data_IF_996580865541
#
_entry.id   IF_996580865541
#
_cell.length_a   1.000
_cell.length_b   1.000
_cell.length_c   1.000
_cell.angle_alpha   90.00
_cell.angle_beta   90.00
_cell.angle_gamma   90.00
#
_symmetry.space_group_name_H-M   'P 1'
#
loop_
_entity.id
_entity.type
_entity.pdbx_description
1 polymer ?
#
# COMPACT_ATOMS: atom_id res chain seq x y z
N UNK A 1 -60.59 42.47 -6.87
CA UNK A 1 -62.37 42.53 -6.63
C UNK A 1 -61.98 40.86 -6.32
N UNK A 2 -62.74 40.30 -5.07
CA UNK A 2 -63.45 39.11 -4.80
C UNK A 2 -62.10 37.99 -3.74
N UNK A 3 -62.32 37.83 -2.84
CA UNK A 3 -61.54 37.06 -1.48
C UNK A 3 -62.84 35.62 -1.62
N UNK A 4 -61.77 34.62 -1.60
CA UNK A 4 -62.51 33.29 -0.81
C UNK A 4 -61.82 32.81 0.20
N UNK A 5 -62.26 32.67 1.07
CA UNK A 5 -61.93 32.05 2.55
C UNK A 5 -62.69 30.70 2.02
N UNK A 6 -62.09 29.82 2.25
CA UNK A 6 -62.25 28.09 2.55
C UNK A 6 -61.36 27.34 4.14
N UNK A 7 -62.60 27.61 4.92
CA UNK A 7 -62.46 26.54 6.20
C UNK A 7 -62.88 25.12 6.06
N UNK A 8 -61.69 24.59 6.45
CA UNK A 8 -62.31 23.31 6.66
C UNK A 8 -61.32 22.03 7.34
N UNK A 9 -61.36 21.67 8.57
CA UNK A 9 -61.60 20.52 9.47
C UNK A 9 -60.69 19.91 9.47
N UNK A 10 -59.94 19.91 10.91
CA UNK A 10 -59.19 18.94 11.33
C UNK A 10 -59.70 17.49 11.95
N UNK A 11 -58.90 16.48 11.59
CA UNK A 11 -59.62 15.41 11.70
C UNK A 11 -58.79 15.00 12.97
N UNK A 12 -58.74 14.60 13.88
CA UNK A 12 -58.03 14.10 14.94
C UNK A 12 -57.84 12.72 14.31
N UNK A 13 -56.90 11.80 14.52
CA UNK A 13 -56.76 10.45 14.24
C UNK A 13 -56.03 9.58 15.35
N UNK A 14 -56.84 9.14 16.23
CA UNK A 14 -56.03 8.15 17.50
C UNK A 14 -55.69 6.87 17.07
N UNK A 15 -54.23 6.76 16.66
CA UNK A 15 -53.96 5.10 16.33
C UNK A 15 -53.43 4.73 17.40
N UNK A 16 -54.03 3.44 17.80
CA UNK A 16 -53.40 2.51 18.98
C UNK A 16 -52.01 1.84 18.61
N UNK A 17 -50.97 1.74 19.87
CA UNK A 17 -49.97 0.87 20.40
C UNK A 17 -50.40 -0.59 20.71
N UNK A 18 -50.49 -1.29 19.48
CA UNK A 18 -50.44 -2.54 19.92
C UNK A 18 -48.92 -3.32 19.78
N UNK A 19 -48.19 -3.53 21.34
CA UNK A 19 -47.10 -4.32 21.26
C UNK A 19 -47.03 -5.51 21.29
N UNK A 20 -46.79 -5.77 20.51
CA UNK A 20 -46.49 -7.61 19.89
C UNK A 20 -44.77 -7.62 20.48
N UNK A 21 -44.64 -8.63 21.89
CA UNK A 21 -43.12 -9.36 21.85
C UNK A 21 -43.00 -10.57 20.80
N UNK A 22 -41.95 -10.25 20.66
CA UNK A 22 -41.17 -11.32 19.26
C UNK A 22 -39.91 -11.74 19.77
N UNK A 23 -39.66 -12.11 20.70
CA UNK A 23 -38.20 -12.70 20.56
C UNK A 23 -37.22 -13.48 19.44
N UNK A 24 -36.74 -12.71 18.65
CA UNK A 24 -35.49 -13.18 17.79
C UNK A 24 -34.55 -12.72 18.14
N UNK A 25 -33.81 -13.81 17.77
CA UNK A 25 -32.21 -13.81 18.26
C UNK A 25 -31.60 -13.14 17.50
N UNK A 26 -30.80 -11.87 18.24
CA UNK A 26 -30.04 -11.00 17.99
C UNK A 26 -29.19 -11.19 17.62
N UNK A 27 -28.55 -11.07 16.14
CA UNK A 27 -27.09 -11.18 15.77
C UNK A 27 -26.33 -9.81 16.16
N UNK A 28 -25.18 -9.84 17.18
CA UNK A 28 -24.38 -8.86 17.64
C UNK A 28 -24.33 -7.15 15.81
N UNK A 29 -25.07 -6.69 16.03
CA UNK A 29 -25.04 -6.10 15.11
C UNK A 29 -23.67 -5.25 15.73
N UNK A 30 -22.25 -5.29 14.61
CA UNK A 30 -21.61 -3.96 15.13
C UNK A 30 -22.01 -3.13 14.88
N UNK A 31 -22.55 -2.20 15.90
CA UNK A 31 -22.36 -1.18 16.09
C UNK A 31 -21.07 -0.44 15.61
N UNK A 32 -20.99 -0.05 14.11
CA UNK A 32 -20.58 0.62 13.25
C UNK A 32 -20.96 2.53 13.92
N UNK A 33 -19.69 3.19 14.33
CA UNK A 33 -19.83 4.75 13.88
C UNK A 33 -20.61 5.92 13.26
N UNK A 34 -20.42 7.18 13.21
CA UNK A 34 -21.14 7.56 12.04
C UNK A 34 -20.22 7.45 10.92
N UNK A 35 -21.23 7.05 9.64
CA UNK A 35 -20.73 7.02 8.66
C UNK A 35 -19.70 8.09 7.90
N UNK A 36 -18.59 7.89 7.13
CA UNK A 36 -18.23 9.19 6.13
C UNK A 36 -17.30 8.78 5.82
N UNK A 37 -16.58 9.87 4.97
CA UNK A 37 -15.44 9.22 4.02
C UNK A 37 -14.03 8.81 5.05
N UNK A 38 -13.35 8.41 4.06
CA UNK A 38 -12.29 7.66 4.91
C UNK A 38 -10.88 8.10 4.05
N UNK A 39 -9.81 8.72 4.49
CA UNK A 39 -8.85 9.18 3.26
C UNK A 39 -7.66 8.72 3.02
N UNK A 40 -7.72 7.13 2.37
CA UNK A 40 -6.52 6.49 2.39
C UNK A 40 -5.31 6.91 1.48
N UNK A 41 -4.38 7.08 1.99
CA UNK A 41 -2.92 7.40 1.58
C UNK A 41 -1.99 6.03 1.34
N UNK A 42 -2.00 5.35 0.27
CA UNK A 42 -1.81 4.48 -0.13
C UNK A 42 -0.25 4.22 -1.07
N UNK A 43 0.68 3.35 -1.09
CA UNK A 43 1.95 2.98 -2.02
C UNK A 43 0.93 3.01 -3.42
N UNK A 44 1.70 3.58 -4.52
CA UNK A 44 1.48 3.60 -6.11
C UNK A 44 1.50 2.02 -6.37
N UNK A 45 2.03 1.34 -6.11
CA UNK A 45 1.75 0.02 -6.07
C UNK A 45 0.55 -0.70 -6.02
N UNK A 46 -0.60 -0.54 -5.53
CA UNK A 46 -1.81 -0.67 -5.05
C UNK A 46 -2.69 0.31 -5.79
N UNK A 47 -2.54 1.09 -6.21
CA UNK A 47 -3.49 1.80 -6.63
C UNK A 47 -4.64 0.99 -8.01
N UNK A 48 -4.76 0.16 -8.66
CA UNK A 48 -5.31 -0.65 -9.10
C UNK A 48 -6.51 -1.58 -7.88
N UNK A 49 -5.64 -2.44 -7.19
CA UNK A 49 -6.75 -3.10 -6.26
C UNK A 49 -6.85 -2.07 -5.34
N UNK A 50 -7.13 -0.88 -4.91
CA UNK A 50 -7.37 0.52 -4.01
C UNK A 50 -8.66 0.66 -4.93
N UNK A 51 -8.45 1.20 -6.29
CA UNK A 51 -9.22 2.13 -6.45
C UNK A 51 -10.09 1.18 -7.74
N UNK A 52 -10.45 -0.07 -8.09
CA UNK A 52 -11.02 -0.85 -8.67
C UNK A 52 -11.58 -2.08 -8.31
N UNK A 53 -10.83 -2.30 -6.92
CA UNK A 53 -11.78 -3.33 -6.27
C UNK A 53 -11.88 -2.89 -4.53
N UNK A 54 -11.06 -3.16 -4.01
CA UNK A 54 -10.91 -2.63 -2.22
C UNK A 54 -12.01 -1.96 -2.25
N UNK A 55 -11.36 -0.59 -2.19
CA UNK A 55 -12.26 0.81 -2.28
C UNK A 55 -13.63 0.69 -2.28
N UNK A 56 -14.39 0.27 -3.60
CA UNK A 56 -15.50 -0.17 -4.23
C UNK A 56 -16.42 -1.14 -3.43
N UNK A 57 -15.69 -1.97 -2.77
CA UNK A 57 -16.28 -2.78 -2.42
C UNK A 57 -16.43 -2.82 -0.93
N UNK A 58 -15.35 -1.99 -0.54
CA UNK A 58 -15.67 -1.70 0.99
C UNK A 58 -16.78 -0.37 1.24
N UNK A 59 -16.91 0.32 0.37
CA UNK A 59 -17.89 1.38 0.27
C UNK A 59 -19.36 0.35 0.59
N UNK A 60 -19.33 -0.11 -0.92
CA UNK A 60 -20.52 -1.37 -0.63
C UNK A 60 -21.07 -1.89 1.02
N UNK A 61 -19.71 -2.25 1.47
CA UNK A 61 -19.90 -3.50 2.44
C UNK A 61 -20.53 -2.60 4.30
N UNK A 62 -20.09 -1.68 4.25
CA UNK A 62 -19.75 -0.59 5.37
C UNK A 62 -20.70 0.37 5.16
N UNK A 63 -20.75 0.86 3.93
CA UNK A 63 -21.70 2.16 3.98
C UNK A 63 -20.56 3.64 3.62
N UNK A 64 -19.30 3.42 3.99
CA UNK A 64 -18.41 4.75 4.30
C UNK A 64 -17.78 4.90 2.86
N UNK A 65 -17.42 5.93 2.51
CA UNK A 65 -16.95 6.59 1.07
C UNK A 65 -15.55 6.59 1.48
N UNK A 66 -14.94 5.60 0.23
CA UNK A 66 -13.55 5.59 -0.16
C UNK A 66 -13.25 7.02 -1.01
N UNK A 67 -12.25 7.41 -0.16
CA UNK A 67 -11.01 9.04 -0.82
C UNK A 67 -9.49 8.20 -1.21
N UNK A 68 -9.32 7.37 -2.09
CA UNK A 68 -7.91 7.02 -2.57
C UNK A 68 -6.86 8.29 -2.71
N UNK A 69 -6.02 8.19 -1.83
CA UNK A 69 -4.32 8.61 -2.83
C UNK A 69 -2.79 7.95 -2.61
N UNK A 70 -2.51 7.89 -4.17
CA UNK A 70 -1.57 6.87 -4.10
C UNK A 70 -0.36 8.19 -4.23
N UNK A 71 1.16 7.33 -4.12
CA UNK A 71 1.78 7.98 -4.23
C UNK A 71 3.24 7.03 -3.76
N UNK A 72 4.78 7.29 -3.93
CA UNK A 72 5.60 6.60 -3.46
C UNK A 72 5.48 6.69 -1.55
N UNK A 73 5.56 5.52 -1.33
CA UNK A 73 5.81 5.81 0.27
C UNK A 73 6.19 6.36 1.34
N UNK A 74 7.87 6.92 0.73
CA UNK A 74 8.43 7.95 1.69
C UNK A 74 7.75 9.00 1.28
N UNK A 75 7.43 9.14 -0.66
CA UNK A 75 7.04 10.86 -0.32
C UNK A 75 5.53 11.15 0.16
N UNK A 76 4.89 9.88 0.39
CA UNK A 76 3.80 10.19 1.39
C UNK A 76 3.77 10.43 3.02
N UNK A 77 4.90 9.72 3.47
CA UNK A 77 5.34 10.33 4.52
C UNK A 77 6.26 11.91 4.89
N UNK A 78 6.80 12.28 3.91
CA UNK A 78 6.92 13.60 3.90
C UNK A 78 5.94 14.25 3.80
N UNK A 79 4.87 14.13 2.94
CA UNK A 79 3.67 14.60 2.85
C UNK A 79 2.60 14.85 3.87
N UNK A 80 2.43 14.07 5.04
CA UNK A 80 2.18 13.37 6.12
C UNK A 80 3.04 14.51 7.41
N UNK A 81 3.91 14.76 7.23
CA UNK A 81 4.72 15.11 8.27
C UNK A 81 5.00 16.61 8.36
N UNK A 82 5.15 16.71 7.42
CA UNK A 82 4.85 18.33 6.31
C UNK A 82 3.31 18.75 6.64
N UNK A 83 2.31 17.92 7.07
CA UNK A 83 1.10 18.39 6.98
C UNK A 83 0.72 18.86 5.61
N UNK A 84 0.94 18.94 4.66
CA UNK A 84 1.02 19.09 3.54
C UNK A 84 -0.59 18.28 2.82
N UNK A 85 -0.62 17.01 3.06
CA UNK A 85 -1.85 16.06 3.25
C UNK A 85 -2.24 15.27 4.05
N UNK A 86 -3.31 15.73 4.46
CA UNK A 86 -4.37 14.67 6.08
C UNK A 86 -5.07 13.51 4.99
N UNK A 87 -4.97 12.67 5.78
CA UNK A 87 -5.41 11.21 5.94
C UNK A 87 -6.03 10.53 7.37
N UNK A 88 -6.54 9.54 6.88
CA UNK A 88 -7.16 8.76 7.71
C UNK A 88 -6.23 7.08 8.24
N UNK A 89 -5.96 6.71 6.83
CA UNK A 89 -5.34 5.79 7.07
C UNK A 89 -3.92 5.75 5.98
N UNK A 90 -2.96 5.67 6.61
CA UNK A 90 -1.50 5.23 5.54
C UNK A 90 -1.10 3.49 5.24
N UNK A 91 -1.26 3.15 4.21
CA UNK A 91 -0.67 1.88 3.63
C UNK A 91 0.49 2.15 3.07
N UNK A 92 1.78 1.84 3.23
CA UNK A 92 2.80 1.10 3.09
C UNK A 92 3.83 0.22 2.50
N UNK A 93 4.83 0.45 1.48
CA UNK A 93 4.92 -1.10 0.95
C UNK A 93 6.53 -1.25 1.68
N UNK A 94 6.98 -0.72 2.49
CA UNK A 94 7.86 -1.00 3.86
C UNK A 94 7.37 -0.65 5.16
N UNK A 95 7.96 -1.29 5.76
CA UNK A 95 8.15 -1.11 7.75
C UNK A 95 8.85 0.19 7.83
N UNK A 96 9.81 -0.05 7.18
CA UNK A 96 10.61 1.43 7.76
C UNK A 96 9.76 2.59 7.57
N UNK A 97 9.57 3.00 6.46
CA UNK A 97 8.42 4.03 6.27
C UNK A 97 7.59 4.48 7.06
N UNK A 98 6.84 3.63 8.41
CA UNK A 98 6.15 3.73 9.44
C UNK A 98 6.90 3.57 10.04
N UNK A 99 7.98 3.26 10.36
CA UNK A 99 9.13 3.79 11.49
C UNK A 99 9.33 5.37 11.65
N UNK A 100 9.63 5.91 10.59
CA UNK A 100 9.90 6.84 10.25
C UNK A 100 8.66 8.31 10.67
N UNK A 101 7.78 7.72 10.76
CA UNK A 101 6.90 8.51 11.52
C UNK A 101 6.38 7.99 12.65
N UNK A 102 7.06 7.07 13.69
CA UNK A 102 7.07 6.89 15.15
C UNK A 102 7.84 7.46 15.46
N UNK A 103 7.23 7.97 17.08
CA UNK A 103 7.47 8.38 17.92
C UNK A 103 7.95 9.61 18.31
N UNK A 104 8.12 10.75 19.00
CA UNK A 104 8.13 12.20 19.09
C UNK A 104 8.89 13.09 18.42
N UNK A 105 10.18 12.42 18.42
CA UNK A 105 11.32 13.07 17.69
C UNK A 105 10.33 13.48 15.95
N UNK A 106 9.45 12.42 15.52
CA UNK A 106 9.45 12.14 14.24
C UNK A 106 7.82 12.69 13.80
N UNK A 107 7.53 13.43 15.15
CA UNK A 107 5.77 13.83 14.76
C UNK A 107 4.62 12.52 15.44
N UNK A 108 4.98 11.56 16.04
CA UNK A 108 4.39 10.48 16.52
C UNK A 108 2.67 10.27 15.24
N UNK A 109 3.22 10.29 14.20
CA UNK A 109 2.22 10.29 13.24
C UNK A 109 1.16 9.04 13.14
N UNK A 110 2.64 8.00 13.32
CA UNK A 110 1.85 6.69 13.39
C UNK A 110 1.92 5.48 14.78
N UNK A 111 1.31 5.52 15.64
CA UNK A 111 1.65 4.93 17.01
C UNK A 111 2.08 3.38 16.78
N UNK A 112 0.62 2.91 15.87
CA UNK A 112 1.15 1.15 15.82
C UNK A 112 0.95 1.25 14.42
N UNK A 113 1.33 0.33 13.63
CA UNK A 113 1.41 -0.45 12.23
C UNK A 113 1.19 -1.79 12.45
N UNK A 114 0.42 -2.55 11.58
CA UNK A 114 0.34 -3.69 10.95
C UNK A 114 0.98 -4.61 9.62
N UNK A 115 1.83 -5.07 9.36
CA UNK A 115 2.52 -5.70 8.50
C UNK A 115 1.15 -6.69 8.30
N UNK A 116 0.78 -6.91 6.67
CA UNK A 116 -0.07 -7.65 6.59
C UNK A 116 0.06 -8.44 4.66
N UNK A 117 0.66 -8.02 3.83
CA UNK A 117 1.17 -8.73 2.86
C UNK A 117 2.15 -8.73 2.45
N UNK A 118 2.58 -9.12 1.39
CA UNK A 118 4.02 -8.41 0.44
C UNK A 118 3.42 -9.05 -1.33
N UNK A 119 4.71 -8.30 -1.71
CA UNK A 119 4.86 -8.45 -2.96
C UNK A 119 6.21 -8.98 -3.64
N UNK A 120 6.56 -9.79 -4.32
CA UNK A 120 7.98 -9.92 -4.66
C UNK A 120 8.66 -8.79 -5.88
N UNK A 121 10.01 -8.67 -5.80
CA UNK A 121 10.31 -7.68 -6.70
C UNK A 121 10.79 -8.36 -7.68
N UNK A 122 10.60 -7.81 -9.07
CA UNK A 122 10.86 -8.70 -10.32
C UNK A 122 11.33 -7.71 -11.39
N UNK A 123 11.81 -8.29 -12.35
CA UNK A 123 11.77 -7.03 -13.71
C UNK A 123 10.34 -7.71 -14.76
N UNK A 124 9.93 -6.49 -15.15
CA UNK A 124 8.92 -6.72 -15.67
C UNK A 124 9.35 -5.70 -17.19
N UNK A 125 9.00 -6.78 -18.11
CA UNK A 125 10.03 -6.01 -19.47
C UNK A 125 8.86 -5.85 -20.77
N UNK A 126 9.37 -5.22 -21.48
CA UNK A 126 7.86 -5.50 -22.67
C UNK A 126 8.57 -6.12 -23.53
N UNK A 127 7.34 -7.30 -23.84
CA UNK A 127 7.11 -7.98 -24.83
C UNK A 127 7.88 -8.23 -26.43
N UNK A 128 7.80 -6.85 -26.86
CA UNK A 128 8.42 -6.30 -28.34
C UNK A 128 10.15 -6.04 -27.97
N UNK A 129 10.69 -5.61 -26.79
CA UNK A 129 11.84 -5.32 -26.46
C UNK A 129 12.91 -6.24 -27.46
N UNK A 130 13.98 -5.85 -27.98
CA UNK A 130 14.75 -6.34 -28.58
C UNK A 130 15.65 -7.49 -27.53
N UNK A 131 15.83 -7.17 -26.62
CA UNK A 131 16.29 -8.02 -25.24
C UNK A 131 14.96 -8.82 -24.95
N UNK A 132 13.92 -8.55 -24.97
CA UNK A 132 12.79 -9.97 -24.53
C UNK A 132 13.39 -11.28 -24.46
N UNK A 133 13.99 -11.89 -25.61
CA UNK A 133 14.56 -13.28 -25.22
C UNK A 133 15.51 -13.96 -24.73
N UNK A 134 16.23 -12.36 -24.57
CA UNK A 134 17.56 -12.77 -23.15
C UNK A 134 16.81 -12.66 -21.72
N UNK A 135 15.51 -11.85 -21.81
CA UNK A 135 15.39 -11.92 -20.47
C UNK A 135 14.54 -13.04 -20.27
N UNK A 136 14.43 -14.33 -20.71
CA UNK A 136 13.80 -15.29 -20.61
C UNK A 136 14.42 -16.48 -20.27
N UNK A 137 16.05 -15.95 -21.17
CA UNK A 137 16.95 -17.46 -21.16
C UNK A 137 18.51 -17.11 -20.07
N UNK A 138 18.74 -15.76 -20.25
CA UNK A 138 19.82 -15.47 -19.31
C UNK A 138 19.68 -14.79 -18.16
N UNK A 139 20.11 -15.07 -17.19
CA UNK A 139 20.03 -14.38 -15.81
C UNK A 139 19.59 -12.48 -15.64
N UNK A 140 18.96 -12.21 -15.63
CA UNK A 140 18.41 -11.17 -15.12
C UNK A 140 19.94 -9.86 -15.54
N UNK A 141 20.47 -10.09 -14.48
CA UNK A 141 21.83 -8.79 -13.91
C UNK A 141 22.55 -8.87 -15.39
N UNK A 142 22.90 -9.84 -16.26
CA UNK A 142 23.43 -9.82 -17.52
C UNK A 142 23.13 -8.87 -18.30
N UNK A 143 21.51 -9.18 -18.25
CA UNK A 143 20.96 -8.37 -19.62
C UNK A 143 20.38 -7.31 -19.31
N UNK A 144 20.30 -6.55 -18.29
CA UNK A 144 19.91 -5.27 -17.78
C UNK A 144 21.32 -4.40 -17.82
N UNK A 145 22.69 -5.11 -18.08
CA UNK A 145 23.62 -4.07 -18.23
C UNK A 145 24.06 -4.03 -19.55
N UNK A 146 23.61 -4.93 -20.88
CA UNK A 146 23.89 -4.73 -21.48
C UNK A 146 23.51 -3.15 -22.35
N UNK A 147 24.47 -2.90 -23.38
CA UNK A 147 24.91 -1.84 -23.87
C UNK A 147 23.44 -1.19 -24.66
N UNK A 148 22.80 0.04 -24.05
CA UNK A 148 21.86 0.37 -24.72
C UNK A 148 20.67 0.01 -24.21
N UNK A 149 20.70 -0.97 -23.65
CA UNK A 149 19.48 -1.48 -22.84
C UNK A 149 18.94 0.00 -21.90
N UNK A 150 17.10 -0.30 -21.54
CA UNK A 150 16.87 0.89 -21.34
C UNK A 150 15.88 -0.01 -20.04
N UNK A 151 16.61 0.58 -18.83
CA UNK A 151 15.63 0.15 -17.52
C UNK A 151 15.02 0.84 -16.53
N UNK A 152 13.87 0.99 -16.26
CA UNK A 152 12.84 2.01 -15.57
C UNK A 152 13.22 1.50 -13.96
N UNK A 153 12.89 2.29 -13.05
CA UNK A 153 13.21 2.53 -11.65
C UNK A 153 12.68 3.78 -10.91
N UNK A 154 12.16 3.34 -9.96
CA UNK A 154 11.62 4.43 -8.83
C UNK A 154 12.57 5.23 -8.57
N UNK A 155 12.34 6.40 -8.05
CA UNK A 155 13.60 7.52 -6.68
C UNK A 155 14.09 5.91 -5.50
N UNK A 156 14.65 6.17 -4.97
CA UNK A 156 14.84 5.82 -3.83
C UNK A 156 14.95 6.56 -2.28
N UNK A 157 15.18 7.50 -2.88
CA UNK A 157 14.52 8.52 -2.26
C UNK A 157 13.31 8.72 -1.74
N UNK A 158 12.16 8.82 -2.13
CA UNK A 158 10.82 8.90 -2.18
C UNK A 158 9.76 7.67 -2.59
N UNK A 159 10.74 6.22 -3.20
CA UNK A 159 9.85 5.26 -3.07
C UNK A 159 10.45 4.08 -2.64
N UNK A 160 9.95 3.00 -1.71
CA UNK A 160 10.54 1.73 -1.46
C UNK A 160 10.97 0.98 -2.78
N UNK A 161 10.34 0.72 -3.59
CA UNK A 161 10.43 0.09 -4.79
C UNK A 161 12.28 0.33 -5.19
N UNK A 162 12.57 1.75 -5.63
CA UNK A 162 13.44 2.22 -5.86
C UNK A 162 14.83 1.80 -4.91
N UNK A 163 14.70 1.95 -3.36
CA UNK A 163 15.22 1.10 -2.62
C UNK A 163 15.60 -0.28 -3.03
N UNK A 164 14.48 -0.93 -2.54
CA UNK A 164 14.65 -2.45 -3.54
C UNK A 164 15.37 -2.71 -4.92
N UNK A 165 15.30 -1.63 -5.85
CA UNK A 165 15.93 -2.17 -6.82
C UNK A 165 17.38 -1.90 -6.67
N UNK A 166 17.78 -0.69 -5.81
CA UNK A 166 18.80 -0.60 -5.36
C UNK A 166 19.22 -1.76 -4.99
N UNK A 167 19.35 -2.31 -3.67
CA UNK A 167 18.95 -3.40 -2.91
C UNK A 167 19.49 -5.00 -3.80
N UNK A 168 18.89 -4.62 -4.72
CA UNK A 168 18.67 -6.23 -5.52
C UNK A 168 19.94 -6.12 -6.21
N UNK A 169 20.49 -4.82 -7.24
CA UNK A 169 21.87 -4.70 -7.69
C UNK A 169 23.16 -5.01 -6.88
N UNK A 170 23.02 -4.31 -5.40
CA UNK A 170 24.07 -4.73 -4.51
C UNK A 170 23.99 -5.82 -3.59
N UNK A 171 22.95 -6.85 -3.82
CA UNK A 171 23.30 -8.32 -3.63
C UNK A 171 23.25 -9.49 -4.28
N UNK A 172 22.70 -8.83 -5.98
CA UNK A 172 23.46 -9.42 -6.79
C UNK A 172 24.73 -9.22 -7.25
N UNK A 173 25.33 -8.38 -6.93
CA UNK A 173 26.91 -8.26 -7.03
C UNK A 173 27.56 -8.62 -6.25
N UNK A 174 27.25 -9.43 -5.00
CA UNK A 174 27.57 -9.82 -3.79
C UNK A 174 27.50 -11.47 -4.33
N UNK A 175 25.84 -11.88 -4.76
CA UNK A 175 25.98 -13.54 -4.87
C UNK A 175 26.60 -13.60 -6.29
N UNK A 176 26.24 -13.13 -7.62
CA UNK A 176 26.89 -13.48 -8.75
C UNK A 176 28.44 -12.78 -8.93
N UNK A 177 29.22 -12.77 -7.88
CA UNK A 177 30.56 -11.92 -7.50
C UNK A 177 31.02 -10.91 -8.76
N UNK A 178 30.39 -9.83 -9.05
CA UNK A 178 29.95 -8.88 -10.26
C UNK A 178 29.88 -7.45 -9.34
N UNK A 179 30.60 -7.01 -8.74
CA UNK A 179 31.13 -5.77 -8.32
C UNK A 179 30.91 -5.02 -9.52
N UNK A 180 31.20 -4.87 -10.30
CA UNK A 180 30.50 -3.63 -11.51
C UNK A 180 29.04 -3.67 -11.79
N UNK A 181 28.27 -4.78 -11.50
CA UNK A 181 26.95 -4.80 -11.59
C UNK A 181 26.01 -3.26 -10.94
N UNK A 182 26.16 -2.97 -10.03
CA UNK A 182 25.46 -1.40 -9.57
C UNK A 182 26.05 -0.56 -10.59
N UNK A 183 27.33 -0.01 -11.17
CA UNK A 183 27.81 0.89 -11.67
C UNK A 183 27.30 0.29 -13.25
N UNK A 184 27.18 -0.37 -13.49
CA UNK A 184 26.67 -0.73 -15.11
C UNK A 184 25.61 -0.84 -15.08
N UNK A 185 24.54 -0.99 -14.10
CA UNK A 185 23.27 -0.92 -14.24
C UNK A 185 22.76 0.35 -14.40
N UNK A 186 23.39 1.46 -13.69
CA UNK A 186 23.03 2.86 -13.58
C UNK A 186 23.03 3.40 -14.54
N UNK A 187 24.23 3.05 -15.45
CA UNK A 187 24.13 3.42 -16.72
C UNK A 187 23.06 3.69 -17.40
N UNK A 188 22.37 2.42 -17.48
CA UNK A 188 21.21 2.16 -18.23
C UNK A 188 19.56 2.63 -17.49
N UNK A 189 19.70 3.16 -15.89
CA UNK A 189 18.49 3.28 -15.49
C UNK A 189 17.89 4.66 -15.72
N UNK A 190 16.58 4.52 -15.86
CA UNK A 190 16.02 6.06 -15.59
C UNK A 190 14.77 5.68 -14.53
N UNK A 191 14.90 7.05 -14.08
CA UNK A 191 14.36 7.09 -12.51
C UNK A 191 13.28 7.90 -13.16
N UNK A 192 11.67 7.03 -12.67
CA UNK A 192 10.90 7.60 -13.28
C UNK A 192 9.79 7.73 -11.44
N UNK A 193 8.63 8.56 -11.81
CA UNK A 193 7.43 8.51 -10.74
C UNK A 193 7.08 7.07 -10.91
N UNK A 194 6.50 6.14 -10.34
CA UNK A 194 6.26 5.31 -9.90
C UNK A 194 4.53 5.41 -11.00
N UNK A 195 4.09 6.22 -10.53
CA UNK A 195 2.46 6.44 -11.86
C UNK A 195 3.30 6.44 -13.31
N UNK A 196 4.30 6.86 -13.79
CA UNK A 196 4.83 6.70 -15.38
C UNK A 196 5.59 5.29 -15.47
N UNK A 197 5.58 4.51 -14.56
CA UNK A 197 6.79 3.15 -15.19
C UNK A 197 5.84 2.29 -15.76
N UNK A 198 4.60 1.90 -15.38
CA UNK A 198 3.84 1.11 -16.47
C UNK A 198 3.94 1.50 -18.14
N UNK A 199 3.03 2.80 -18.16
CA UNK A 199 2.83 3.50 -19.36
C UNK A 199 4.60 3.57 -20.24
N UNK A 200 5.49 4.03 -20.00
CA UNK A 200 6.80 4.14 -20.30
C UNK A 200 7.47 2.82 -20.93
N UNK A 201 6.98 2.00 -19.98
CA UNK A 201 7.22 0.03 -20.45
C UNK A 201 6.49 -0.26 -21.89
N UNK A 202 4.92 0.20 -21.42
CA UNK A 202 3.97 -0.22 -22.37
C UNK A 202 4.21 0.20 -23.61
N UNK A 203 4.68 2.07 -24.03
CA UNK A 203 5.07 2.30 -25.35
C UNK A 203 6.47 2.02 -25.56
N UNK A 204 7.28 1.50 -24.84
CA UNK A 204 8.57 0.69 -25.48
C UNK A 204 9.94 1.55 -25.29
N UNK A 205 9.06 3.01 -24.43
CA UNK A 205 10.38 3.94 -23.90
C UNK A 205 11.26 3.25 -23.03
N UNK A 206 10.86 1.95 -22.17
CA UNK A 206 11.45 1.35 -21.81
C UNK A 206 11.78 -0.44 -22.08
N UNK A 207 12.68 -1.03 -22.12
CA UNK A 207 12.91 -2.29 -22.26
C UNK A 207 12.48 -3.13 -21.13
N UNK A 208 13.11 -2.94 -19.94
CA UNK A 208 12.52 -3.51 -18.28
C UNK A 208 12.25 -2.19 -17.32
N UNK A 209 11.73 -2.78 -16.55
CA UNK A 209 11.55 -2.27 -15.19
C UNK A 209 11.56 -2.62 -13.85
N UNK A 210 11.72 -2.55 -12.51
CA UNK A 210 11.53 -3.35 -11.22
C UNK A 210 10.51 -2.87 -10.98
N UNK A 211 9.71 -3.52 -10.57
CA UNK A 211 8.21 -3.70 -10.40
C UNK A 211 7.63 -4.65 -9.28
N UNK A 212 6.92 -4.42 -8.76
CA UNK A 212 6.30 -5.92 -7.66
C UNK A 212 5.29 -7.20 -8.15
N UNK A 213 5.48 -7.69 -8.15
CA UNK A 213 4.64 -8.91 -8.79
C UNK A 213 3.29 -8.71 -8.60
N UNK A 214 2.84 -8.38 -8.18
CA UNK A 214 1.40 -7.87 -8.47
C UNK A 214 0.91 -6.62 -9.26
N UNK A 215 1.68 -5.88 -9.15
CA UNK A 215 1.80 -4.77 -9.93
C UNK A 215 2.16 -5.34 -11.65
N UNK A 216 2.90 -6.14 -12.07
CA UNK A 216 3.11 -6.44 -12.67
C UNK A 216 1.97 -7.36 -13.64
N UNK A 217 1.46 -8.30 -12.78
CA UNK A 217 0.14 -9.07 -12.63
C UNK A 217 -1.06 -8.85 -13.23
N UNK A 218 -1.43 -7.42 -12.97
CA UNK A 218 -2.71 -6.86 -12.67
C UNK A 218 -2.21 -6.06 -14.27
N UNK A 219 -1.27 -5.60 -14.18
CA UNK A 219 -0.56 -5.04 -16.07
C UNK A 219 -0.46 -6.00 -17.02
N UNK A 220 -0.43 -7.39 -16.68
CA UNK A 220 -0.44 -8.27 -18.03
C UNK A 220 0.74 -8.28 -18.40
N UNK A 221 1.84 -7.59 -17.61
CA UNK A 221 3.60 -7.22 -17.99
C UNK A 221 3.91 -8.66 -17.52
N UNK A 222 5.10 -9.29 -18.55
CA UNK A 222 6.08 -10.24 -18.70
C UNK A 222 7.19 -10.10 -17.52
N UNK A 223 7.13 -10.87 -16.65
CA UNK A 223 8.18 -10.58 -15.77
C UNK A 223 9.41 -12.23 -15.93
N UNK A 224 10.17 -11.52 -15.61
CA UNK A 224 12.00 -12.76 -15.03
C UNK A 224 12.15 -12.38 -13.30
N UNK A 225 12.40 -13.62 -12.67
CA UNK A 225 12.79 -13.29 -11.41
C UNK A 225 14.16 -12.94 -11.64
N UNK A 226 14.22 -12.11 -10.55
CA UNK A 226 15.59 -11.86 -9.48
C UNK A 226 16.32 -13.56 -9.11
N UNK A 227 16.09 -14.35 -9.21
CA UNK A 227 16.96 -15.73 -9.37
C UNK A 227 17.42 -15.49 -7.91
N UNK A 228 18.38 -16.00 -7.12
CA UNK A 228 18.37 -15.85 -6.03
C UNK A 228 18.70 -14.58 -5.21
N UNK A 229 18.23 -13.19 -5.99
CA UNK A 229 18.03 -12.45 -4.82
C UNK A 229 16.62 -12.11 -4.65
N UNK A 230 15.94 -12.27 -3.24
CA UNK A 230 14.50 -12.39 -2.61
C UNK A 230 14.19 -11.45 -2.04
N UNK A 231 13.64 -10.47 -2.65
CA UNK A 231 13.55 -8.96 -2.08
C UNK A 231 11.93 -8.84 -2.41
N UNK A 232 11.08 -8.25 -1.27
CA UNK A 232 9.69 -8.13 -1.76
C UNK A 232 9.28 -6.94 -0.80
N UNK A 233 8.25 -5.98 -1.41
CA UNK A 233 7.67 -5.08 -0.86
C UNK A 233 6.97 -6.17 0.72
N UNK A 234 6.68 -5.17 1.86
CA UNK A 234 6.19 -5.49 2.63
C UNK A 234 4.86 -4.69 3.24
N UNK A 235 3.99 -4.91 2.70
CA UNK A 235 2.94 -4.13 3.08
C UNK A 235 2.03 -3.95 4.29
N UNK A 236 2.34 -2.58 4.96
CA UNK A 236 1.65 -2.42 6.27
C UNK A 236 0.87 -1.09 6.16
N UNK A 237 -0.05 -1.67 7.23
CA UNK A 237 -1.04 -0.21 7.51
C UNK A 237 -1.34 0.12 8.51
N UNK A 238 -1.83 1.53 9.18
CA UNK A 238 -1.63 2.45 10.15
C UNK A 238 -3.22 3.13 9.99
N UNK A 239 -3.70 3.24 10.90
CA UNK A 239 -4.57 4.50 11.38
C UNK A 239 -3.41 5.79 11.99
N UNK A 240 -3.62 6.98 11.23
CA UNK A 240 -2.93 8.14 11.53
C UNK A 240 -3.47 8.58 12.85
N UNK A 241 -2.43 8.96 13.74
CA UNK A 241 -2.61 9.13 14.89
C UNK A 241 -3.76 10.38 14.94
N UNK A 242 -3.54 11.96 13.69
CA UNK A 242 -4.84 13.07 13.58
C UNK A 242 -5.40 12.31 12.58
N UNK A 243 -5.63 11.47 12.44
CA UNK A 243 -6.98 11.19 11.41
C UNK A 243 -8.36 11.98 11.71
N UNK A 244 -8.23 12.67 10.76
CA UNK A 244 -10.24 13.39 10.50
C UNK A 244 -11.20 12.20 10.65
N UNK A 245 -11.03 11.53 10.73
CA UNK A 245 -12.54 10.44 10.41
C UNK A 245 -11.74 8.95 10.89
N UNK A 246 -11.62 8.64 12.19
CA UNK A 246 -10.50 8.07 13.05
C UNK A 246 -11.95 6.43 13.32
N UNK A 247 -13.44 6.61 13.39
CA UNK A 247 -14.38 5.52 12.85
C UNK A 247 -14.01 5.22 11.93
N UNK A 248 -14.58 5.45 10.18
CA UNK A 248 -14.02 5.53 9.07
C UNK A 248 -12.79 4.73 9.03
N UNK A 249 -12.20 5.46 9.29
CA UNK A 249 -10.21 4.66 9.07
C UNK A 249 -10.18 3.13 9.90
N UNK A 250 -10.98 3.03 11.00
CA UNK A 250 -10.96 1.77 11.81
C UNK A 250 -11.65 0.64 11.25
N UNK A 251 -12.78 0.79 10.73
CA UNK A 251 -13.69 0.32 9.70
C UNK A 251 -13.15 -0.31 8.41
N UNK A 252 -12.16 0.57 8.00
CA UNK A 252 -11.68 0.08 6.96
C UNK A 252 -10.02 -0.63 6.70
N UNK A 253 -9.63 -0.46 7.91
CA UNK A 253 -8.43 -1.38 8.77
C UNK A 253 -9.21 -2.70 8.81
N UNK A 254 -10.19 -2.52 9.26
CA UNK A 254 -10.69 -3.90 9.88
C UNK A 254 -11.62 -4.52 8.64
N UNK A 255 -11.84 -4.11 7.53
CA UNK A 255 -12.34 -4.34 6.18
C UNK A 255 -11.16 -5.14 5.35
N UNK A 256 -10.32 -4.22 5.34
CA UNK A 256 -8.67 -4.99 4.74
C UNK A 256 -7.96 -6.18 4.99
N UNK A 257 -8.55 -6.22 6.58
CA UNK A 257 -7.79 -7.89 7.16
C UNK A 257 -8.64 -8.87 7.34
N UNK A 258 -10.54 -8.37 6.73
CA UNK A 258 -11.23 -9.58 7.07
C UNK A 258 -10.78 -10.42 5.68
N UNK A 259 -11.68 -11.95 6.05
CA UNK A 259 -11.82 -12.75 5.00
C UNK A 259 -11.75 -12.14 3.54
N UNK A 260 -12.68 -11.30 3.12
CA UNK A 260 -13.19 -10.82 2.14
C UNK A 260 -11.61 -9.75 1.44
N UNK A 261 -11.44 -9.00 2.29
CA UNK A 261 -10.30 -7.92 2.04
C UNK A 261 -9.18 -9.41 2.01
N UNK A 262 -8.60 -9.80 2.81
CA UNK A 262 -7.65 -10.88 1.99
C UNK A 262 -7.80 -11.89 1.31
N UNK A 263 -9.37 -11.84 0.69
CA UNK A 263 -9.52 -12.54 -0.66
C UNK A 263 -9.29 -11.59 -2.15
N UNK A 264 -9.26 -10.16 -1.88
CA UNK A 264 -8.73 -9.38 -2.32
C UNK A 264 -7.90 -9.32 -2.96
N UNK A 265 -6.89 -8.83 -1.82
CA UNK A 265 -5.08 -8.82 -2.21
C UNK A 265 -5.17 -9.95 -2.73
N UNK A 266 -5.32 -11.83 -2.40
CA UNK A 266 -4.84 -12.48 -3.38
C UNK A 266 -5.20 -12.37 -4.77
N UNK A 267 -6.64 -12.42 -4.69
CA UNK A 267 -6.82 -11.77 -6.43
C UNK A 267 -5.89 -10.70 -6.72
N UNK A 268 -5.40 -10.01 -6.03
CA UNK A 268 -4.70 -8.50 -7.06
C UNK A 268 -3.07 -9.42 -6.81
N UNK A 269 -3.19 -10.66 -6.56
CA UNK A 269 -1.68 -11.53 -6.89
C UNK A 269 -0.69 -10.77 -5.28
N UNK A 270 -1.16 -10.40 -4.16
CA UNK A 270 -0.21 -9.72 -2.95
C UNK A 270 -0.31 -11.75 -2.45
N UNK A 271 0.94 -11.47 -1.55
CA UNK A 271 1.02 -12.89 -0.71
C UNK A 271 0.20 -11.95 0.42
N UNK A 272 -0.50 -12.50 1.06
CA UNK A 272 -1.29 -12.29 2.37
C UNK A 272 -0.56 -13.11 3.65
N UNK A 273 -0.12 -12.16 4.85
CA UNK A 273 1.17 -12.51 5.35
C UNK A 273 0.10 -13.04 6.86
N UNK A 274 0.30 -13.56 7.98
CA UNK A 274 0.06 -13.44 9.21
C UNK A 274 0.32 -11.89 9.62
N UNK A 275 -0.61 -11.55 10.53
CA UNK A 275 -0.31 -10.44 11.15
C UNK A 275 0.31 -9.81 11.71
N UNK A 276 1.01 -9.24 12.02
CA UNK A 276 2.23 -8.71 13.25
C UNK A 276 1.92 -6.87 13.10
N UNK A 277 1.99 -7.03 14.58
CA UNK A 277 1.73 -5.77 14.98
C UNK A 277 3.21 -4.92 15.40
N UNK A 278 3.57 -3.93 15.09
CA UNK A 278 4.76 -2.70 15.82
C UNK A 278 4.10 -1.44 16.21
N UNK A 279 4.85 -1.06 16.78
CA UNK A 279 4.49 0.26 17.61
C UNK A 279 3.83 -0.08 19.47
N UNK A 280 2.85 0.13 19.60
CA UNK A 280 2.18 0.72 20.75
C UNK A 280 0.66 -0.15 20.21
N UNK A 281 0.55 -1.09 21.30
CA UNK A 281 -0.45 -1.86 20.96
C UNK A 281 -1.61 -1.23 22.07
N UNK A 282 -1.69 -0.29 23.19
CA UNK A 282 -2.26 0.39 23.79
C UNK A 282 -3.00 1.36 22.92
N UNK A 283 -2.15 1.99 21.31
CA UNK A 283 -2.92 2.82 20.94
C UNK A 283 -4.04 2.05 19.41
N UNK A 284 -4.05 0.98 19.81
CA UNK A 284 -4.73 0.45 18.89
C UNK A 284 -6.46 0.60 19.19
N UNK A 285 -7.26 1.26 18.32
CA UNK A 285 -8.42 1.15 18.14
C UNK A 285 -9.06 0.34 19.01
N UNK A 286 -10.19 0.31 19.81
CA UNK A 286 -10.95 -1.18 20.64
C UNK A 286 -11.82 -1.19 19.63
N UNK A 287 -11.86 -1.08 18.65
CA UNK A 287 -12.35 -2.00 17.85
C UNK A 287 -12.13 -3.05 16.36
N UNK A 288 -10.68 -2.73 16.52
CA UNK A 288 -9.52 -3.16 15.92
C UNK A 288 -8.71 -4.59 17.03
N UNK A 289 -9.28 -3.96 18.20
CA UNK A 289 -8.55 -4.78 19.11
C UNK A 289 -8.82 -6.79 18.77
N UNK A 290 -9.94 -6.83 18.04
CA UNK A 290 -10.27 -8.17 18.03
C UNK A 290 -10.36 -9.03 17.00
N UNK A 291 -9.44 -8.41 15.92
CA UNK A 291 -9.25 -8.16 14.60
C UNK A 291 -7.64 -8.30 14.13
N UNK A 292 -6.60 -7.45 15.37
CA UNK A 292 -5.42 -7.39 15.36
C UNK A 292 -4.67 -8.08 16.19
N UNK A 293 -3.54 -8.46 16.03
CA UNK A 293 -2.69 -8.97 17.26
C UNK A 293 -2.50 -7.86 18.48
N UNK A 294 -2.67 -8.76 20.10
CA UNK A 294 -2.62 -7.59 21.33
C UNK A 294 -1.22 -7.34 21.35
N UNK A 295 -0.11 -8.19 20.77
CA UNK A 295 1.48 -7.97 21.63
C UNK A 295 1.85 -7.46 20.07
N UNK A 296 2.99 -6.58 20.52
CA UNK A 296 3.78 -5.91 19.46
C UNK A 296 5.18 -6.68 19.10
N UNK A 297 5.38 -6.93 17.73
CA UNK A 297 6.71 -7.67 17.77
C UNK A 297 7.40 -6.24 17.96
N UNK A 298 8.92 -6.47 17.84
CA UNK A 298 10.36 -5.66 17.78
C UNK A 298 10.51 -5.15 16.12
N UNK A 299 10.77 -3.89 16.01
CA UNK A 299 10.69 -3.73 15.21
C UNK A 299 12.32 -4.48 14.36
N UNK A 300 12.15 -4.95 13.09
CA UNK A 300 13.21 -5.55 12.63
C UNK A 300 14.60 -4.20 12.53
N UNK A 301 15.55 -4.66 13.53
CA UNK A 301 16.75 -3.95 13.45
C UNK A 301 17.09 -3.98 11.79
N UNK A 302 17.26 -2.65 11.42
CA UNK A 302 18.19 -2.03 10.15
C UNK A 302 19.58 -2.87 10.31
N UNK A 303 20.00 -3.71 8.82
CA UNK A 303 20.91 -4.28 8.84
C UNK A 303 21.87 -2.83 9.02
N UNK A 304 23.14 -3.09 9.52
CA UNK A 304 24.07 -1.52 10.01
C UNK A 304 24.57 -1.79 8.45
N UNK A 305 24.18 -0.75 7.38
CA UNK A 305 25.30 0.11 6.38
C UNK A 305 26.58 -0.23 7.15
N UNK A 306 27.97 -0.67 6.35
CA UNK A 306 29.44 -0.77 6.76
C UNK A 306 29.41 0.70 6.44
N UNK A 307 29.96 0.93 7.83
CA UNK A 307 30.44 2.68 7.99
C UNK A 307 31.85 2.61 7.28
N UNK A 308 31.35 3.29 5.72
CA UNK A 308 32.64 3.91 5.15
C UNK A 308 33.72 4.45 5.79
N UNK A 309 34.35 4.04 6.82
CA UNK A 309 36.11 4.77 6.83
C UNK A 309 36.67 4.93 6.39
N UNK A 310 36.94 6.66 6.63
CA UNK A 310 37.83 7.25 6.08
C UNK A 310 38.94 6.71 5.78
N UNK A 311 39.43 6.32 5.09
CA UNK A 311 41.03 6.04 4.72
C UNK A 311 42.04 7.59 4.84
N UNK A 312 42.92 7.16 6.18
CA UNK A 312 43.85 8.13 6.21
C UNK A 312 44.62 7.82 5.24
N UNK A 313 45.03 8.36 4.79
CA UNK A 313 47.08 8.81 4.27
C UNK A 313 47.08 8.34 3.11
#
# INVERSE_FOLDING_TARGET
>A
MRVARVVGVLTAMLVTLTACGGSGGGTAGTSSGPKGPVKVLYAGSLVNLMEHSLGPKFEQANGDTFQGFSAGSSALATQIKGKVRQGDVFISASPSVNADLQGPANGNWVPWYVKFASAPLVIGYNPNSKFAADLKSKPWYQVITEPGFKLGSTDPAVDPKGKLAQQALTEGAKIYNDPGLPAAAKQNITVLPETELVGRLESGQLDAGFFYSNEAGEQKIQTASLDQVHLAASYTVAVLNMAPDPGPAADFVQYLVSPEGQALLKQDGLTVLPLTLYGDPAAVPPTLKSVLPTTASAPATPTPTPSSAPGGR
#
